data_IF_142164499444
#
_entry.id   IF_142164499444
#
_cell.length_a   1.000
_cell.length_b   1.000
_cell.length_c   1.000
_cell.angle_alpha   90.00
_cell.angle_beta   90.00
_cell.angle_gamma   90.00
#
_symmetry.space_group_name_H-M   'P 1'
#
loop_
_entity.id
_entity.type
_entity.pdbx_description
1 polymer ?
#
# COMPACT_ATOMS: atom_id res chain seq x y z
N UNK A 1 -0.88 -24.68 13.67
CA UNK A 1 -0.53 -22.96 13.91
C UNK A 1 0.49 -23.17 13.86
N UNK A 2 1.94 -24.64 13.85
CA UNK A 2 2.92 -24.95 14.65
C UNK A 2 4.75 -24.53 14.32
N UNK A 3 4.89 -24.33 13.11
CA UNK A 3 5.92 -24.47 12.11
C UNK A 3 6.70 -23.02 11.60
N UNK A 4 5.88 -22.34 12.19
CA UNK A 4 6.78 -20.62 10.90
C UNK A 4 7.08 -19.50 11.81
N UNK A 5 6.98 -19.30 13.20
CA UNK A 5 7.79 -18.47 13.92
C UNK A 5 8.18 -19.39 14.93
N UNK A 6 9.53 -18.99 15.36
CA UNK A 6 10.09 -19.57 16.69
C UNK A 6 10.05 -19.12 17.38
N UNK A 7 8.60 -19.90 18.65
CA UNK A 7 8.17 -19.80 19.91
C UNK A 7 7.12 -18.47 19.56
N UNK A 8 6.00 -18.97 21.00
CA UNK A 8 5.09 -18.04 20.73
C UNK A 8 5.38 -16.14 21.06
N UNK A 9 6.64 -15.72 21.41
CA UNK A 9 7.00 -14.32 21.36
C UNK A 9 7.19 -14.41 19.97
N UNK A 10 7.69 -14.95 19.10
CA UNK A 10 7.95 -14.30 17.64
C UNK A 10 6.73 -14.27 17.22
N UNK A 11 6.06 -14.91 17.20
CA UNK A 11 4.39 -14.83 16.78
C UNK A 11 3.46 -13.59 16.91
N UNK A 12 3.82 -13.18 18.26
CA UNK A 12 3.17 -11.42 18.89
C UNK A 12 3.76 -10.80 18.03
N UNK A 13 5.34 -10.79 17.80
CA UNK A 13 6.08 -9.76 17.51
C UNK A 13 5.60 -9.31 15.53
N UNK A 14 5.69 -10.91 15.49
CA UNK A 14 5.04 -10.67 13.47
C UNK A 14 3.82 -10.48 13.04
N UNK A 15 3.05 -10.59 14.25
CA UNK A 15 1.74 -9.78 14.25
C UNK A 15 1.64 -8.58 14.11
N UNK A 16 2.41 -7.64 16.03
CA UNK A 16 2.46 -7.00 15.40
C UNK A 16 2.63 -5.67 14.76
N UNK A 17 3.55 -6.37 13.58
CA UNK A 17 3.84 -5.62 12.52
C UNK A 17 3.78 -5.46 11.23
N UNK A 18 2.59 -6.63 11.60
CA UNK A 18 1.67 -6.93 10.44
C UNK A 18 0.58 -6.41 10.10
N UNK A 19 -0.35 -5.86 11.44
CA UNK A 19 -1.32 -5.04 11.46
C UNK A 19 -0.98 -3.81 11.28
N UNK A 20 0.28 -3.16 12.11
CA UNK A 20 0.79 -2.32 11.89
C UNK A 20 1.30 -1.76 10.32
N UNK A 21 1.28 -2.86 9.28
CA UNK A 21 1.74 -2.45 7.91
C UNK A 21 0.51 -2.10 7.43
N UNK A 22 -1.09 -3.30 7.34
CA UNK A 22 -1.84 -3.11 7.11
C UNK A 22 -2.61 -1.42 7.32
N UNK A 23 -2.80 -1.73 8.56
CA UNK A 23 -2.92 -0.45 9.43
C UNK A 23 -2.35 1.02 8.28
N UNK A 24 -1.45 1.29 8.44
CA UNK A 24 -0.70 1.67 7.48
C UNK A 24 -1.07 1.83 6.16
N UNK A 25 -0.86 1.04 5.27
CA UNK A 25 -1.89 0.82 4.10
C UNK A 25 -3.17 1.69 3.87
N UNK A 26 -3.63 1.36 4.96
CA UNK A 26 -5.02 1.76 4.90
C UNK A 26 -5.14 3.91 5.19
N UNK A 27 -3.67 4.06 5.93
CA UNK A 27 -3.82 5.43 5.80
C UNK A 27 -3.07 5.87 4.19
N UNK A 28 -2.38 5.45 4.23
CA UNK A 28 -1.79 5.63 2.22
C UNK A 28 -2.93 5.71 1.68
N UNK A 29 -3.64 4.64 1.35
CA UNK A 29 -4.49 4.33 0.57
C UNK A 29 -5.96 5.64 0.50
N UNK A 30 -6.23 6.19 1.74
CA UNK A 30 -6.96 7.37 1.91
C UNK A 30 -6.34 8.73 1.25
N UNK A 31 -5.08 8.98 1.39
CA UNK A 31 -4.03 9.76 1.26
C UNK A 31 -4.56 9.97 -0.13
N UNK A 32 -3.71 8.78 -0.40
CA UNK A 32 -3.57 8.36 -2.10
C UNK A 32 -4.83 8.76 -3.13
N UNK A 33 -6.02 8.17 -2.15
CA UNK A 33 -7.51 8.49 -2.75
C UNK A 33 -7.34 10.28 -3.08
N UNK A 34 -7.61 10.93 -1.91
CA UNK A 34 -7.38 12.10 -1.68
C UNK A 34 -6.96 12.96 -2.66
N UNK A 35 -5.45 12.65 -3.01
CA UNK A 35 -4.95 13.29 -3.70
C UNK A 35 -5.16 13.03 -5.03
N UNK A 36 -5.96 12.05 -5.55
CA UNK A 36 -5.90 11.70 -6.76
C UNK A 36 -7.41 12.40 -6.93
N UNK A 37 -8.07 12.38 -6.51
CA UNK A 37 -9.60 13.56 -6.42
C UNK A 37 -9.36 14.78 -6.69
N UNK A 38 -8.29 15.29 -5.81
CA UNK A 38 -7.84 16.74 -6.00
C UNK A 38 -7.44 16.81 -7.44
N UNK A 39 -6.40 15.90 -7.91
CA UNK A 39 -6.23 15.96 -9.09
C UNK A 39 -7.12 16.08 -9.69
N UNK A 40 -8.48 15.02 -10.09
CA UNK A 40 -9.02 15.41 -10.98
C UNK A 40 -10.18 16.91 -10.83
N UNK A 41 -10.33 17.51 -10.06
CA UNK A 41 -10.51 18.47 -9.52
C UNK A 41 -9.76 19.64 -10.22
N UNK A 42 -8.72 19.55 -9.96
CA UNK A 42 -7.42 20.94 -10.37
C UNK A 42 -7.52 20.68 -12.31
N UNK A 43 -7.77 19.62 -12.77
CA UNK A 43 -7.40 19.19 -14.40
C UNK A 43 -8.91 19.97 -14.47
N UNK A 44 -9.84 20.17 -13.97
CA UNK A 44 -11.37 20.39 -14.64
C UNK A 44 -11.48 21.84 -14.27
N UNK A 45 -10.56 22.16 -13.33
CA UNK A 45 -10.52 23.74 -12.89
C UNK A 45 -9.34 24.46 -14.29
N UNK A 46 -8.07 24.02 -14.45
CA UNK A 46 -7.54 24.42 -15.01
C UNK A 46 -8.30 24.36 -17.25
N UNK A 47 -8.96 23.61 -17.10
CA UNK A 47 -9.56 23.18 -18.33
C UNK A 47 -10.00 24.85 -18.41
N UNK A 48 -11.50 24.54 -17.30
CA UNK A 48 -12.55 25.14 -17.26
C UNK A 48 -12.07 27.21 -17.37
N UNK A 49 -11.65 27.74 -16.61
CA UNK A 49 -10.59 28.96 -15.96
C UNK A 49 -9.62 28.63 -16.63
N UNK A 50 -8.79 28.26 -17.55
CA UNK A 50 -7.40 28.56 -18.38
C UNK A 50 -6.26 28.26 -17.59
N UNK A 51 -5.34 27.92 -17.79
CA UNK A 51 -3.78 27.62 -17.60
C UNK A 51 -3.53 28.71 -16.68
N UNK A 52 -3.76 30.20 -16.27
CA UNK A 52 -3.61 30.72 -15.38
C UNK A 52 -4.16 30.63 -14.29
N UNK A 53 -5.15 30.47 -14.09
CA UNK A 53 -6.21 30.54 -13.25
C UNK A 53 -5.56 30.26 -11.66
N UNK A 54 -6.09 30.69 -10.95
CA UNK A 54 -5.80 30.17 -9.29
C UNK A 54 -6.08 29.08 -8.93
N UNK A 55 -6.34 28.14 -9.44
CA UNK A 55 -7.18 26.90 -8.87
C UNK A 55 -6.25 26.29 -7.58
N UNK A 56 -6.61 26.63 -6.13
CA UNK A 56 -6.22 26.41 -4.67
C UNK A 56 -7.41 25.71 -4.74
N UNK A 57 -7.62 24.38 -4.96
CA UNK A 57 -8.04 23.14 -4.68
C UNK A 57 -7.98 22.89 -3.54
N UNK A 58 -8.54 23.39 -2.03
CA UNK A 58 -8.59 23.19 -0.74
C UNK A 58 -9.26 21.91 -0.39
N UNK A 59 -9.21 21.65 0.72
CA UNK A 59 -9.82 20.05 0.63
C UNK A 59 -9.31 18.67 0.76
N UNK A 60 -8.27 18.66 0.72
CA UNK A 60 -7.53 17.40 0.83
C UNK A 60 -8.13 16.56 2.44
N UNK A 61 -8.85 17.32 3.23
CA UNK A 61 -9.33 16.41 4.31
C UNK A 61 -10.20 15.61 4.36
N UNK A 62 -11.55 16.94 3.43
CA UNK A 62 -12.83 16.75 2.66
C UNK A 62 -12.56 15.55 1.88
N UNK A 63 -11.87 14.93 0.79
CA UNK A 63 -11.81 14.24 0.51
C UNK A 63 -11.40 12.59 1.10
N UNK A 64 -10.40 12.69 1.99
CA UNK A 64 -10.13 11.72 3.04
C UNK A 64 -10.82 11.58 3.65
N UNK A 65 -12.23 12.13 4.11
CA UNK A 65 -13.28 12.08 4.90
C UNK A 65 -14.42 11.38 4.07
N UNK A 66 -14.73 11.96 2.98
CA UNK A 66 -15.51 11.48 1.99
C UNK A 66 -15.03 9.74 1.50
N UNK A 67 -13.75 9.54 1.13
CA UNK A 67 -13.11 7.97 1.17
C UNK A 67 -13.24 7.73 1.88
N UNK A 68 -13.15 8.04 3.73
CA UNK A 68 -13.88 7.34 4.69
C UNK A 68 -14.75 6.66 4.83
N UNK A 69 -15.86 7.68 4.55
CA UNK A 69 -17.35 7.06 4.59
C UNK A 69 -17.27 6.33 3.51
N UNK A 70 -17.08 6.24 2.09
CA UNK A 70 -17.10 5.09 1.55
C UNK A 70 -16.98 4.06 1.81
N UNK A 71 -15.27 3.61 2.66
CA UNK A 71 -15.21 2.86 3.20
C UNK A 71 -16.03 2.53 4.51
N UNK A 72 -15.74 3.13 5.43
CA UNK A 72 -17.06 2.59 5.73
C UNK A 72 -18.32 2.12 5.80
N UNK A 73 -19.01 2.46 4.59
CA UNK A 73 -20.45 1.76 4.12
C UNK A 73 -20.12 0.56 3.60
N UNK A 74 -18.90 0.11 2.70
CA UNK A 74 -18.31 -0.43 2.02
C UNK A 74 -17.93 -1.95 2.63
N UNK A 75 -17.41 -2.07 3.95
CA UNK A 75 -16.84 -2.50 4.85
C UNK A 75 -18.04 -3.10 5.48
N UNK A 76 -19.68 -2.60 5.48
CA UNK A 76 -20.41 -3.11 6.08
C UNK A 76 -21.71 -4.50 5.08
N UNK A 77 -21.01 -4.03 3.81
CA UNK A 77 -21.68 -5.34 3.06
C UNK A 77 -21.23 -6.31 2.93
N UNK A 78 -21.89 -7.42 3.71
CA UNK A 78 -21.61 -8.67 3.29
C UNK A 78 -21.57 -9.24 1.93
N UNK A 79 -20.79 -10.06 1.82
CA UNK A 79 -21.02 -10.71 0.41
C UNK A 79 -20.47 -9.92 -0.94
N UNK A 80 -19.91 -8.59 -0.76
CA UNK A 80 -19.22 -7.36 -1.82
C UNK A 80 -17.67 -8.06 -1.67
N UNK A 81 -17.08 -9.25 -0.67
CA UNK A 81 -16.42 -9.62 -0.52
C UNK A 81 -15.84 -10.88 -1.37
N UNK A 82 -16.58 -11.27 -2.63
CA UNK A 82 -16.77 -12.57 -4.02
C UNK A 82 -15.05 -11.46 -4.18
N UNK A 83 -14.00 -11.92 -3.45
CA UNK A 83 -12.70 -11.38 -3.61
C UNK A 83 -11.81 -11.61 -4.88
N UNK A 84 -12.36 -12.69 -5.77
CA UNK A 84 -11.99 -12.66 -7.17
C UNK A 84 -12.63 -11.68 -8.12
N UNK A 85 -13.68 -11.32 -7.92
CA UNK A 85 -13.93 -10.34 -9.11
C UNK A 85 -14.22 -8.84 -8.57
N UNK A 86 -13.67 -8.47 -7.43
CA UNK A 86 -13.30 -6.92 -7.11
C UNK A 86 -11.74 -6.94 -7.32
N UNK A 87 -10.51 -8.27 -6.70
CA UNK A 87 -9.22 -7.98 -7.08
C UNK A 87 -8.88 -7.72 -8.58
N UNK A 88 -9.92 -8.49 -9.65
CA UNK A 88 -9.41 -8.67 -11.12
C UNK A 88 -10.18 -7.20 -11.64
N UNK A 89 -10.94 -6.09 -11.21
CA UNK A 89 -11.12 -5.13 -11.12
C UNK A 89 -10.50 -4.47 -10.37
N UNK A 90 -9.70 -4.36 -9.54
CA UNK A 90 -8.86 -3.48 -8.99
C UNK A 90 -7.18 -3.63 -9.95
N UNK A 91 -7.00 -4.81 -10.41
CA UNK A 91 -6.20 -4.98 -11.00
C UNK A 91 -6.04 -4.61 -12.34
N UNK A 92 -7.18 -4.63 -13.15
CA UNK A 92 -7.71 -3.83 -14.14
C UNK A 92 -7.12 -2.18 -14.26
N UNK A 93 -7.69 -1.66 -13.25
CA UNK A 93 -8.17 -0.37 -12.51
C UNK A 93 -6.15 -0.09 -12.42
N UNK A 94 -5.49 -0.69 -11.70
CA UNK A 94 -3.99 -0.60 -11.76
C UNK A 94 -3.12 -0.60 -13.07
N UNK A 95 -3.41 -1.66 -13.67
CA UNK A 95 -2.82 -1.26 -14.84
C UNK A 95 -2.96 -0.25 -15.68
N UNK A 96 -4.32 0.08 -15.60
CA UNK A 96 -4.83 1.17 -16.92
C UNK A 96 -4.18 2.66 -16.50
N UNK A 97 -4.47 2.78 -14.67
CA UNK A 97 -3.33 4.18 -14.85
C UNK A 97 -1.97 4.19 -14.49
N UNK A 98 -1.62 3.13 -14.45
CA UNK A 98 0.08 2.70 -15.03
C UNK A 98 0.36 2.59 -15.83
N UNK A 99 -0.25 2.32 -16.95
CA UNK A 99 0.02 2.20 -18.76
C UNK A 99 0.09 3.71 -19.21
N UNK A 100 -1.17 4.55 -18.52
CA UNK A 100 -1.35 6.30 -18.59
C UNK A 100 0.01 7.26 -18.10
N UNK A 101 0.16 6.70 -17.04
CA UNK A 101 1.36 7.50 -16.62
C UNK A 101 2.79 6.99 -17.08
N UNK A 102 2.86 5.86 -17.73
CA UNK A 102 4.14 5.68 -18.79
C UNK A 102 3.82 6.09 -19.64
N UNK A 103 2.47 6.26 -20.73
CA UNK A 103 2.36 6.86 -21.74
C UNK A 103 2.64 8.49 -22.20
N UNK A 104 1.97 9.21 -20.32
CA UNK A 104 2.13 10.39 -20.69
C UNK A 104 3.57 10.77 -20.21
N UNK A 105 4.64 10.11 -19.69
CA UNK A 105 5.42 10.18 -19.25
C UNK A 105 6.19 10.19 -20.66
N UNK A 106 6.11 9.21 -21.35
CA UNK A 106 7.11 9.13 -22.76
C UNK A 106 6.58 10.26 -23.52
N UNK A 107 5.35 10.83 -23.91
CA UNK A 107 4.74 11.71 -24.94
C UNK A 107 5.42 13.42 -23.95
N UNK A 108 5.57 13.41 -22.66
CA UNK A 108 6.16 14.54 -22.08
C UNK A 108 7.90 14.81 -22.40
N UNK A 109 8.09 13.76 -22.22
CA UNK A 109 9.92 13.70 -22.30
C UNK A 109 9.99 14.06 -23.64
N UNK A 110 9.40 13.66 -25.02
CA UNK A 110 9.35 14.00 -26.03
C UNK A 110 9.12 15.52 -26.75
N UNK A 111 7.70 15.71 -26.03
CA UNK A 111 7.24 16.92 -25.87
C UNK A 111 8.29 18.01 -25.50
N UNK A 112 9.16 17.58 -24.36
CA UNK A 112 10.44 18.79 -23.98
C UNK A 112 11.56 18.74 -24.50
N UNK A 113 11.33 17.65 -25.68
CA UNK A 113 13.00 17.37 -26.74
C UNK A 113 14.51 17.34 -25.69
N UNK A 114 14.24 17.70 -24.47
CA UNK A 114 15.29 17.33 -23.32
C UNK A 114 14.85 16.23 -22.36
N UNK A 115 16.03 15.70 -21.69
CA UNK A 115 15.88 15.07 -20.30
C UNK A 115 15.86 15.97 -18.97
N UNK A 116 14.40 16.55 -18.64
CA UNK A 116 14.40 17.11 -17.36
C UNK A 116 15.57 16.72 -15.95
N UNK A 117 15.36 15.47 -15.89
CA UNK A 117 16.34 15.05 -15.00
C UNK A 117 17.77 15.06 -14.61
N UNK A 118 18.21 15.32 -13.45
CA UNK A 118 19.71 15.10 -13.32
C UNK A 118 20.39 14.11 -12.11
N UNK A 119 21.79 14.10 -12.08
CA UNK A 119 21.98 13.27 -11.13
C UNK A 119 22.09 14.00 -9.87
N UNK A 120 22.30 15.30 -9.90
CA UNK A 120 22.71 16.20 -8.38
C UNK A 120 20.66 16.10 -8.09
N UNK A 121 19.96 16.10 -8.59
CA UNK A 121 18.20 15.85 -7.78
C UNK A 121 18.15 17.14 -7.46
N UNK A 122 16.96 17.25 -6.49
CA UNK A 122 16.75 18.41 -5.84
C UNK A 122 17.58 19.05 -5.14
N UNK A 123 18.12 20.60 -5.57
CA UNK A 123 19.12 21.39 -4.56
C UNK A 123 18.10 21.64 -3.37
N UNK A 124 18.83 21.36 -2.04
CA UNK A 124 18.76 21.63 -0.44
C UNK A 124 19.74 22.59 -0.12
N UNK A 125 19.10 23.33 0.98
CA UNK A 125 19.77 24.55 1.61
C UNK A 125 21.03 24.13 2.23
N UNK A 126 21.11 23.13 3.01
CA UNK A 126 22.13 22.64 3.52
C UNK A 126 22.37 20.83 2.59
N UNK A 127 23.32 20.27 3.39
CA UNK A 127 23.66 18.81 3.01
C UNK A 127 23.05 17.85 3.76
N UNK A 128 22.82 18.49 5.18
CA UNK A 128 22.22 17.52 6.39
C UNK A 128 20.52 17.21 5.74
N UNK A 129 19.92 18.22 5.39
CA UNK A 129 18.68 18.36 4.48
C UNK A 129 18.51 17.39 3.42
N UNK A 130 19.49 17.09 2.62
CA UNK A 130 19.22 16.59 1.26
C UNK A 130 19.89 15.31 1.66
N UNK A 131 20.40 14.54 2.94
CA UNK A 131 20.98 13.42 3.39
C UNK A 131 19.16 13.42 3.70
N UNK A 132 18.50 13.60 4.95
CA UNK A 132 16.99 13.08 4.80
C UNK A 132 16.18 13.29 3.65
N UNK A 133 16.19 14.07 2.89
CA UNK A 133 15.11 13.60 1.56
C UNK A 133 15.55 12.67 0.81
N UNK A 134 17.39 11.97 0.97
CA UNK A 134 17.67 10.39 0.20
C UNK A 134 17.14 9.55 1.11
N UNK A 135 17.39 9.84 2.52
CA UNK A 135 16.93 8.60 3.18
C UNK A 135 15.17 8.46 3.04
N UNK A 136 14.61 9.41 3.08
CA UNK A 136 12.75 9.67 2.96
C UNK A 136 12.70 8.55 1.96
N UNK A 137 13.46 9.07 0.04
CA UNK A 137 13.15 8.30 -0.77
C UNK A 137 13.20 6.59 -0.91
N UNK A 138 14.83 6.50 0.53
CA UNK A 138 14.65 4.67 -0.04
C UNK A 138 13.49 4.63 0.73
N UNK A 139 12.96 4.93 1.62
CA UNK A 139 11.89 4.37 2.69
C UNK A 139 10.31 4.36 1.36
N UNK A 140 10.77 5.23 0.72
CA UNK A 140 9.40 5.07 -0.63
C UNK A 140 9.80 4.04 -1.24
N UNK A 141 11.01 3.62 -1.44
CA UNK A 141 11.13 2.46 -2.59
C UNK A 141 11.10 1.44 -1.43
N UNK A 142 11.17 1.09 -0.27
CA UNK A 142 11.31 0.33 0.46
C UNK A 142 9.83 -0.65 0.61
N UNK A 143 8.73 1.06 0.61
CA UNK A 143 7.44 1.06 0.77
C UNK A 143 6.92 0.02 -0.54
N UNK A 144 7.18 0.42 -1.77
CA UNK A 144 6.79 0.27 -2.98
C UNK A 144 6.78 -1.74 -3.55
N UNK A 145 7.43 -2.36 -2.23
CA UNK A 145 8.11 -3.62 -2.47
C UNK A 145 7.54 -4.57 -1.09
N UNK A 146 6.05 -4.38 -1.04
CA UNK A 146 5.27 -5.06 0.33
C UNK A 146 5.14 -6.72 -0.18
N UNK A 147 6.33 -6.96 0.10
CA UNK A 147 6.71 -8.74 -0.13
C UNK A 147 5.78 -9.17 1.21
N UNK A 148 5.77 -8.85 2.35
CA UNK A 148 4.77 -9.05 3.47
C UNK A 148 3.76 -9.17 2.97
N UNK A 149 3.18 -9.13 2.05
CA UNK A 149 1.79 -9.19 1.91
C UNK A 149 1.19 -10.14 0.79
N UNK A 150 2.22 -10.93 0.36
CA UNK A 150 2.20 -12.46 -0.96
C UNK A 150 2.52 -12.94 0.40
N UNK A 151 3.54 -12.59 1.32
CA UNK A 151 3.33 -14.01 2.60
C UNK A 151 1.79 -13.96 3.41
N UNK A 152 1.07 -12.97 3.23
CA UNK A 152 -0.17 -13.04 4.06
C UNK A 152 -0.98 -13.74 3.18
N UNK A 153 -0.74 -14.16 1.73
CA UNK A 153 -2.06 -14.56 0.96
C UNK A 153 -1.67 -15.73 1.38
N UNK A 154 -0.25 -16.22 1.24
CA UNK A 154 0.32 -17.88 1.54
C UNK A 154 0.10 -18.08 2.67
N UNK A 155 -0.23 -17.80 3.92
CA UNK A 155 -0.35 -17.87 5.05
C UNK A 155 -2.07 -18.01 5.16
N UNK A 156 -2.69 -17.29 4.37
CA UNK A 156 -4.07 -17.12 4.61
C UNK A 156 -5.23 -18.29 4.06
N UNK A 157 -4.47 -18.77 3.03
CA UNK A 157 -4.53 -19.75 2.24
C UNK A 157 -4.66 -20.73 3.34
N UNK A 158 -3.22 -20.92 4.10
CA UNK A 158 -2.77 -22.13 4.93
C UNK A 158 -3.62 -21.95 6.16
N UNK A 159 -4.11 -21.01 6.72
CA UNK A 159 -5.18 -20.42 7.73
C UNK A 159 -6.20 -20.99 7.35
N UNK A 160 -7.51 -20.53 6.29
CA UNK A 160 -8.42 -20.82 5.88
C UNK A 160 -8.48 -22.62 5.72
N UNK A 161 -7.34 -22.97 5.25
CA UNK A 161 -7.53 -24.57 5.44
C UNK A 161 -7.93 -24.88 7.13
N UNK A 162 -7.14 -24.57 8.08
CA UNK A 162 -8.20 -25.23 9.36
C UNK A 162 -9.34 -25.05 9.47
N UNK A 163 -10.22 -24.35 8.99
CA UNK A 163 -11.43 -24.47 8.82
C UNK A 163 -12.48 -25.29 7.79
N UNK A 164 -11.72 -25.40 6.84
CA UNK A 164 -11.61 -26.41 6.03
C UNK A 164 -11.04 -28.37 5.82
N UNK A 165 -10.29 -28.41 6.94
CA UNK A 165 -10.01 -29.65 7.76
C UNK A 165 -11.25 -30.84 7.82
N UNK A 166 -12.29 -30.54 7.39
CA UNK A 166 -13.81 -31.06 7.41
C UNK A 166 -14.04 -31.45 6.01
N UNK A 167 -13.85 -30.41 5.54
CA UNK A 167 -14.04 -30.48 3.52
C UNK A 167 -12.74 -30.40 3.11
N UNK A 168 -11.35 -31.33 3.16
CA UNK A 168 -10.25 -31.49 2.46
C UNK A 168 -9.99 -33.35 2.15
N UNK A 169 -11.61 -34.02 2.43
CA UNK A 169 -10.86 -34.78 1.41
C UNK A 169 -11.55 -34.93 -0.59
N UNK A 170 -11.66 -33.35 -0.08
CA UNK A 170 -12.56 -33.83 -1.65
C UNK A 170 -12.20 -32.65 -2.65
N UNK A 171 -11.13 -31.64 -2.59
CA UNK A 171 -10.18 -30.82 -3.40
C UNK A 171 -9.34 -30.81 -3.33
N UNK A 172 -8.24 -31.60 -4.01
CA UNK A 172 -6.82 -31.48 -4.33
C UNK A 172 -7.05 -30.57 -5.42
N UNK A 173 -6.42 -29.26 -5.39
CA UNK A 173 -6.06 -28.45 -6.61
C UNK A 173 -4.96 -29.01 -7.36
N UNK A 174 -5.01 -29.34 -8.93
CA UNK A 174 -4.23 -29.70 -9.62
C UNK A 174 -3.81 -28.62 -10.40
N UNK A 175 -2.39 -28.17 -10.56
CA UNK A 175 -1.24 -28.16 -10.15
C UNK A 175 -1.44 -28.02 -8.36
N UNK A 176 -0.09 -27.54 -7.82
CA UNK A 176 0.05 -27.81 -6.75
C UNK A 176 0.15 -26.16 -6.18
N UNK A 177 -0.12 -25.59 -5.51
CA UNK A 177 -0.56 -24.23 -5.23
C UNK A 177 0.69 -23.63 -4.84
N UNK A 178 1.72 -23.91 -4.12
CA UNK A 178 2.97 -23.77 -4.15
C UNK A 178 3.54 -23.26 -5.77
N UNK A 179 3.83 -24.22 -6.92
CA UNK A 179 4.34 -23.54 -8.29
C UNK A 179 3.23 -22.88 -8.68
N UNK A 180 2.20 -22.78 -8.46
CA UNK A 180 1.03 -21.72 -9.48
C UNK A 180 1.31 -20.45 -8.83
N UNK A 181 1.76 -19.91 -7.09
CA UNK A 181 1.71 -19.32 -6.33
C UNK A 181 3.23 -18.47 -6.64
N UNK A 182 3.93 -19.39 -6.49
CA UNK A 182 5.53 -18.76 -6.83
C UNK A 182 5.88 -18.01 -8.30
N UNK A 183 4.80 -18.74 -8.81
CA UNK A 183 4.77 -18.16 -10.61
C UNK A 183 3.98 -16.66 -10.68
N UNK A 184 2.75 -16.56 -9.63
CA UNK A 184 2.17 -15.62 -9.51
C UNK A 184 3.15 -14.74 -9.13
N UNK A 185 3.20 -14.76 -7.98
CA UNK A 185 4.54 -13.90 -7.47
C UNK A 185 5.15 -13.41 -8.22
N UNK A 186 6.62 -14.34 -8.66
CA UNK A 186 7.11 -13.79 -10.03
C UNK A 186 6.53 -13.23 -10.91
N UNK A 187 5.79 -13.60 -11.27
CA UNK A 187 5.06 -12.44 -12.44
C UNK A 187 4.94 -10.72 -11.87
N UNK A 188 4.32 -11.01 -10.31
CA UNK A 188 3.76 -9.88 -10.17
C UNK A 188 5.01 -9.08 -9.77
N UNK A 189 6.27 -9.35 -9.17
CA UNK A 189 7.56 -8.78 -9.10
C UNK A 189 8.20 -8.22 -9.99
N UNK A 190 8.18 -9.14 -11.06
CA UNK A 190 8.55 -8.25 -12.57
C UNK A 190 7.85 -7.24 -13.31
N UNK A 191 6.33 -7.34 -13.29
CA UNK A 191 5.26 -6.70 -13.95
C UNK A 191 5.44 -4.97 -13.07
N UNK A 192 5.83 -5.26 -11.44
CA UNK A 192 5.80 -4.10 -10.63
C UNK A 192 6.51 -3.16 -10.68
N UNK A 193 7.95 -4.17 -10.51
CA UNK A 193 9.09 -3.62 -10.74
C UNK A 193 9.35 -2.92 -12.28
N UNK A 194 8.69 -3.52 -13.40
CA UNK A 194 9.06 -2.83 -14.35
C UNK A 194 8.21 -1.52 -14.53
N UNK A 195 6.94 -1.28 -14.03
CA UNK A 195 6.07 -0.21 -13.91
C UNK A 195 6.69 0.94 -13.04
N UNK A 196 7.34 0.68 -11.97
CA UNK A 196 7.59 1.42 -10.94
C UNK A 196 8.91 1.92 -11.63
N UNK A 197 10.12 1.11 -12.00
CA UNK A 197 11.01 1.74 -13.18
C UNK A 197 10.25 2.35 -14.27
N UNK A 198 9.18 2.59 -15.10
CA UNK A 198 9.00 3.12 -16.10
C UNK A 198 8.33 4.59 -15.58
N UNK A 199 7.05 4.58 -14.40
CA UNK A 199 7.07 5.61 -14.30
C UNK A 199 7.90 6.65 -13.41
N UNK A 200 8.67 5.89 -12.43
CA UNK A 200 10.07 6.48 -11.84
C UNK A 200 10.95 7.45 -12.80
N UNK A 201 11.55 6.25 -13.40
CA UNK A 201 12.61 7.05 -14.82
C UNK A 201 11.79 8.25 -15.73
N UNK A 202 10.71 7.90 -16.30
CA UNK A 202 10.02 8.82 -17.34
C UNK A 202 9.87 9.83 -16.57
N UNK A 203 9.07 9.48 -15.50
CA UNK A 203 8.50 10.69 -14.59
C UNK A 203 9.60 11.78 -14.37
N UNK A 204 10.39 11.57 -13.60
CA UNK A 204 11.88 11.90 -13.73
C UNK A 204 12.19 12.73 -14.82
N UNK A 205 12.58 11.98 -16.03
CA UNK A 205 12.97 12.33 -17.09
C UNK A 205 12.15 13.40 -17.50
N UNK A 206 10.55 13.49 -17.37
CA UNK A 206 9.66 14.50 -17.89
C UNK A 206 9.86 16.41 -17.17
N UNK A 207 9.96 15.36 -15.61
CA UNK A 207 9.96 16.89 -14.60
C UNK A 207 10.86 17.06 -13.88
N UNK A 208 12.50 16.27 -14.19
CA UNK A 208 13.02 16.89 -13.15
C UNK A 208 13.31 16.75 -11.67
N UNK A 209 13.68 18.08 -11.04
CA UNK A 209 13.33 18.16 -9.68
C UNK A 209 12.17 18.76 -9.31
N UNK A 210 11.05 19.03 -10.02
CA UNK A 210 9.70 19.25 -10.17
C UNK A 210 9.00 17.90 -10.22
N UNK A 211 9.80 16.91 -10.29
CA UNK A 211 8.38 15.76 -10.46
C UNK A 211 7.51 15.43 -8.94
N UNK A 212 6.47 15.63 -8.88
CA UNK A 212 5.52 15.00 -8.18
C UNK A 212 5.68 14.41 -7.08
N UNK A 213 5.20 13.71 -5.55
CA UNK A 213 5.27 12.86 -5.45
C UNK A 213 4.00 11.33 -6.01
N UNK A 214 3.00 12.38 -6.13
CA UNK A 214 2.06 11.15 -7.40
C UNK A 214 2.15 11.64 -8.56
N UNK A 215 2.79 11.25 -9.94
CA UNK A 215 2.90 11.36 -10.83
C UNK A 215 1.95 11.53 -11.54
N UNK A 216 0.94 11.53 -11.72
CA UNK A 216 -0.61 11.98 -12.49
C UNK A 216 -0.72 12.99 -12.13
N UNK A 217 -0.52 13.90 -10.82
CA UNK A 217 -0.74 14.79 -10.61
C UNK A 217 -0.15 16.09 -11.31
N UNK A 218 1.25 16.02 -11.92
CA UNK A 218 2.31 16.51 -12.41
C UNK A 218 1.55 16.79 -14.41
N UNK A 219 0.54 16.41 -14.68
CA UNK A 219 0.28 16.06 -15.75
C UNK A 219 -1.32 17.06 -16.22
N UNK A 220 -1.74 17.45 -14.77
CA UNK A 220 -2.85 18.10 -14.98
C UNK A 220 -3.65 19.55 -15.85
N UNK A 221 -2.17 19.73 -17.01
CA UNK A 221 -2.53 20.07 -17.72
C UNK A 221 -2.24 19.87 -18.98
N UNK A 222 -1.94 18.77 -19.07
CA UNK A 222 -2.08 17.48 -20.62
C UNK A 222 -3.56 17.37 -21.26
N UNK A 223 -3.32 18.10 -22.33
CA UNK A 223 -4.50 17.74 -23.17
C UNK A 223 -4.46 16.03 -24.29
N UNK A 224 -5.33 15.04 -23.80
CA UNK A 224 -6.78 15.90 -23.39
C UNK A 224 -7.31 15.34 -22.07
N UNK A 225 -7.72 16.26 -20.98
CA UNK A 225 -7.89 16.44 -19.58
C UNK A 225 -8.69 14.92 -18.88
N UNK A 226 -9.48 14.76 -20.03
CA UNK A 226 -10.04 13.41 -19.28
C UNK A 226 -9.35 12.25 -19.04
N UNK A 227 -8.13 12.11 -19.98
CA UNK A 227 -7.76 10.94 -19.66
C UNK A 227 -6.66 11.05 -18.48
N UNK A 228 -6.50 12.67 -18.02
CA UNK A 228 -5.84 12.76 -16.55
C UNK A 228 -6.93 11.95 -15.20
N UNK A 229 -8.56 12.64 -15.45
CA UNK A 229 -9.25 12.06 -14.91
C UNK A 229 -9.74 10.92 -14.78
N UNK A 230 -9.61 10.35 -15.66
CA UNK A 230 -10.17 8.50 -16.03
C UNK A 230 -8.80 7.57 -15.14
N UNK A 231 -7.70 8.57 -15.13
CA UNK A 231 -6.75 7.61 -14.48
C UNK A 231 -6.90 7.71 -12.98
N UNK A 232 -6.62 9.35 -12.77
CA UNK A 232 -7.37 9.27 -11.39
C UNK A 232 -8.09 8.83 -11.09
N UNK A 233 -9.36 8.66 -11.09
CA UNK A 233 -10.51 7.98 -11.07
C UNK A 233 -10.01 6.51 -10.93
N UNK A 234 -9.63 5.64 -11.85
CA UNK A 234 -8.84 4.78 -11.83
C UNK A 234 -8.26 4.00 -10.55
N UNK A 235 -7.12 5.00 -10.03
CA UNK A 235 -6.57 5.03 -8.83
C UNK A 235 -7.41 4.83 -7.45
N UNK A 236 -8.52 5.92 -7.57
CA UNK A 236 -9.76 6.06 -6.37
C UNK A 236 -10.35 4.32 -6.36
N UNK A 237 -10.58 3.95 -7.75
CA UNK A 237 -11.29 2.66 -7.69
C UNK A 237 -10.31 1.71 -7.43
N UNK A 238 -9.24 1.77 -7.67
CA UNK A 238 -8.37 0.56 -7.37
C UNK A 238 -8.09 0.57 -5.86
N UNK A 239 -8.22 1.71 -5.28
CA UNK A 239 -7.60 2.05 -3.92
C UNK A 239 -8.91 1.25 -2.86
N UNK A 240 -10.17 1.61 -3.72
CA UNK A 240 -11.86 1.15 -2.66
C UNK A 240 -11.01 -0.28 -2.72
N UNK A 241 -11.14 -0.81 -4.12
CA UNK A 241 -11.25 -2.24 -4.04
C UNK A 241 -10.08 -2.88 -3.11
N UNK A 242 -8.91 -2.35 -3.50
CA UNK A 242 -7.54 -2.91 -1.94
C UNK A 242 -7.75 -2.67 -0.80
N UNK A 243 -8.65 -1.89 -0.52
CA UNK A 243 -9.17 -1.78 0.87
C UNK A 243 -9.61 -2.60 1.48
N UNK A 244 -10.70 -3.07 0.59
CA UNK A 244 -11.27 -4.08 1.36
C UNK A 244 -10.50 -5.29 1.36
N UNK A 245 -9.90 -5.24 0.41
CA UNK A 245 -8.69 -6.96 0.84
C UNK A 245 -8.07 -6.82 2.12
N UNK A 246 -6.78 -5.73 1.68
CA UNK A 246 -6.41 -5.36 2.43
C UNK A 246 -6.68 -5.11 4.38
N UNK A 247 -7.93 -4.68 4.66
CA UNK A 247 -8.70 -4.51 6.14
C UNK A 247 -8.77 -6.33 6.40
N UNK A 248 -9.47 -6.95 5.71
CA UNK A 248 -9.39 -8.36 6.05
C UNK A 248 -9.12 -8.89 6.87
N UNK A 249 -7.52 -9.04 6.88
CA UNK A 249 -6.80 -10.08 7.83
C UNK A 249 -6.82 -9.40 9.17
N UNK A 250 -6.98 -8.11 9.15
CA UNK A 250 -6.99 -7.13 10.18
C UNK A 250 -8.57 -7.51 11.19
N UNK A 251 -9.38 -7.30 10.19
CA UNK A 251 -10.59 -8.18 10.47
C UNK A 251 -10.74 -9.40 11.23
N UNK A 252 -10.46 -9.89 10.96
CA UNK A 252 -10.19 -11.46 11.08
C UNK A 252 -9.55 -12.16 11.78
N UNK A 253 -8.53 -10.82 12.46
CA UNK A 253 -7.79 -10.93 13.69
C UNK A 253 -8.19 -10.48 14.64
N UNK A 254 -9.66 -9.64 14.94
CA UNK A 254 -10.09 -8.83 15.72
C UNK A 254 -11.16 -9.75 16.28
N UNK A 255 -11.95 -10.55 15.32
CA UNK A 255 -13.02 -11.51 15.26
C UNK A 255 -12.31 -12.78 16.19
N UNK A 256 -11.12 -12.90 16.49
CA UNK A 256 -10.80 -14.47 16.66
C UNK A 256 -10.31 -14.11 18.07
N UNK A 257 -9.74 -12.78 18.81
CA UNK A 257 -9.44 -12.24 19.65
C UNK A 257 -10.29 -11.44 20.42
N UNK A 258 -11.41 -10.62 19.98
CA UNK A 258 -12.22 -9.89 20.92
C UNK A 258 -13.84 -10.04 20.46
N UNK A 259 -13.98 -10.94 19.52
CA UNK A 259 -15.67 -10.98 19.04
C UNK A 259 -15.91 -11.65 20.22
N UNK A 260 -15.50 -12.32 20.49
CA UNK A 260 -15.90 -13.40 22.04
C UNK A 260 -17.42 -14.13 21.29
N UNK A 261 -18.62 -14.37 22.35
CA UNK A 261 -19.69 -14.61 21.50
C UNK A 261 -20.64 -13.70 21.52
N UNK A 262 -20.16 -12.80 21.25
CA UNK A 262 -21.03 -11.25 20.94
C UNK A 262 -22.20 -10.75 20.67
N UNK A 263 -22.67 -10.33 20.97
CA UNK A 263 -23.90 -10.14 20.73
C UNK A 263 -24.43 -9.78 19.09
N UNK A 264 -25.07 -10.55 18.20
CA UNK A 264 -25.81 -10.13 17.36
C UNK A 264 -27.04 -10.35 17.22
N UNK A 265 -26.78 -9.04 16.72
CA UNK A 265 -28.76 -8.63 16.91
C UNK A 265 -28.95 -8.47 15.56
N UNK A 266 -30.50 -8.98 15.06
CA UNK A 266 -30.82 -8.85 14.05
C UNK A 266 -31.67 -7.66 13.51
N UNK A 267 -30.90 -7.06 12.13
CA UNK A 267 -31.49 -5.75 11.90
C UNK A 267 -31.96 -6.03 10.81
N UNK A 268 -33.43 -5.63 10.98
CA UNK A 268 -34.02 -5.74 9.53
C UNK A 268 -33.70 -4.15 8.49
N UNK A 269 -32.57 -4.71 7.51
CA UNK A 269 -32.38 -3.89 6.76
C UNK A 269 -33.10 -3.59 5.50
N UNK A 270 -33.21 -2.14 5.14
CA UNK A 270 -34.24 -2.36 3.74
C UNK A 270 -33.90 -2.73 2.68
N UNK A 271 -35.02 -3.63 1.62
CA UNK A 271 -34.08 -4.21 0.58
C UNK A 271 -33.50 -5.72 0.48
N UNK A 272 -33.04 -6.04 1.61
CA UNK A 272 -32.02 -6.63 2.06
C UNK A 272 -32.58 -7.90 3.43
N UNK A 273 -33.54 -7.88 3.79
CA UNK A 273 -34.23 -8.59 4.96
C UNK A 273 -33.54 -8.30 6.10
N UNK A 274 -34.25 -9.49 6.90
CA UNK A 274 -33.55 -9.42 8.83
C UNK A 274 -31.73 -9.83 8.45
N UNK A 275 -30.55 -9.27 8.79
CA UNK A 275 -29.61 -9.20 8.56
C UNK A 275 -29.11 -9.60 10.27
N UNK A 276 -28.60 -10.62 10.45
CA UNK A 276 -27.95 -10.71 11.89
C UNK A 276 -26.77 -10.05 11.95
N UNK A 277 -26.24 -8.85 12.73
CA UNK A 277 -25.55 -8.08 12.64
C UNK A 277 -24.50 -8.19 13.65
N UNK A 278 -23.22 -8.13 13.46
CA UNK A 278 -22.34 -8.26 14.93
C UNK A 278 -21.99 -7.07 15.60
N UNK A 279 -22.56 -6.41 16.31
CA UNK A 279 -22.39 -5.03 16.70
C UNK A 279 -20.81 -4.93 17.17
N UNK A 280 -19.99 -6.34 17.42
CA UNK A 280 -19.26 -5.56 17.68
C UNK A 280 -17.90 -5.46 16.65
N UNK A 281 -18.51 -6.43 15.43
CA UNK A 281 -17.78 -5.79 14.14
C UNK A 281 -18.81 -4.95 13.22
N UNK A 282 -19.51 -4.32 13.85
CA UNK A 282 -19.72 -2.96 13.11
C UNK A 282 -19.19 -1.77 13.71
N UNK A 283 -19.22 -1.51 14.94
CA UNK A 283 -18.30 -0.98 15.97
C UNK A 283 -16.51 -0.81 15.71
N UNK A 284 -16.29 -2.14 15.61
CA UNK A 284 -14.70 -2.36 15.30
C UNK A 284 -14.37 -1.65 14.29
N UNK A 285 -15.04 -2.27 12.86
CA UNK A 285 -14.89 -1.88 11.49
C UNK A 285 -14.71 -0.57 11.17
N UNK A 286 -16.06 0.56 11.38
CA UNK A 286 -16.24 2.14 12.08
C UNK A 286 -14.68 2.64 12.30
N UNK A 287 -14.62 1.66 14.21
CA UNK A 287 -13.73 2.80 14.75
C UNK A 287 -12.36 2.46 13.39
N UNK A 288 -11.78 1.34 13.26
CA UNK A 288 -10.82 1.38 12.66
C UNK A 288 -10.49 2.54 10.83
N UNK A 289 -12.05 2.17 10.50
CA UNK A 289 -11.64 3.17 9.30
C UNK A 289 -11.97 5.37 9.72
N UNK A 290 -12.27 5.27 11.13
CA UNK A 290 -11.82 6.63 11.28
C UNK A 290 -10.50 6.41 12.50
N UNK A 291 -9.82 6.04 12.44
CA UNK A 291 -8.78 5.92 12.88
C UNK A 291 -7.55 6.28 11.31
N UNK A 292 -8.18 5.15 10.51
CA UNK A 292 -7.26 5.46 9.66
C UNK A 292 -7.43 6.91 8.68
N UNK A 293 -8.65 7.26 8.80
CA UNK A 293 -8.82 8.41 8.28
C UNK A 293 -8.58 9.67 8.64
N UNK A 294 -8.13 9.35 10.46
CA UNK A 294 -7.89 10.98 11.40
C UNK A 294 -6.36 11.19 11.27
N UNK A 295 -6.16 9.53 11.09
CA UNK A 295 -4.69 9.60 11.20
C UNK A 295 -3.94 10.18 9.77
N UNK A 296 -4.54 10.17 8.68
CA UNK A 296 -4.45 10.58 7.14
C UNK A 296 -4.48 12.37 6.78
N UNK A 297 -5.78 12.61 7.96
CA UNK A 297 -6.11 14.13 7.94
C UNK A 297 -4.80 14.87 9.08
N UNK A 298 -4.99 14.18 10.17
CA UNK A 298 -3.49 14.54 10.53
C UNK A 298 -1.84 14.94 10.43
N UNK A 299 -1.44 13.77 9.52
CA UNK A 299 -0.51 13.82 8.82
C UNK A 299 -0.69 13.84 7.03
N UNK A 300 -0.87 14.80 6.38
CA UNK A 300 -1.61 14.52 5.02
C UNK A 300 0.02 14.35 4.15
N UNK A 301 0.81 13.98 4.50
CA UNK A 301 2.28 14.23 3.98
C UNK A 301 2.43 12.54 2.87
N UNK A 302 2.32 12.89 1.76
CA UNK A 302 2.30 11.49 0.97
C UNK A 302 3.55 10.60 0.80
N UNK A 303 4.68 11.13 1.06
CA UNK A 303 6.03 10.59 0.87
C UNK A 303 6.55 10.55 2.16
N UNK A 304 6.01 11.06 3.03
CA UNK A 304 6.74 11.12 4.29
C UNK A 304 6.22 10.03 5.22
N UNK A 305 4.65 9.64 5.06
CA UNK A 305 4.48 8.70 5.82
C UNK A 305 4.39 7.12 4.83
N UNK A 306 4.33 7.50 3.69
CA UNK A 306 4.92 6.57 2.86
C UNK A 306 6.34 5.71 3.13
N UNK A 307 7.23 6.65 3.13
CA UNK A 307 8.75 6.26 3.74
C UNK A 307 8.77 5.69 5.06
N UNK A 308 8.30 6.10 6.19
CA UNK A 308 8.30 5.82 7.23
C UNK A 308 7.43 4.75 7.38
N UNK A 309 6.21 4.45 6.99
CA UNK A 309 5.97 3.00 7.01
C UNK A 309 6.64 2.06 6.55
N UNK A 310 7.06 1.98 4.88
CA UNK A 310 7.97 1.28 4.30
C UNK A 310 9.23 0.88 4.96
N UNK A 311 9.72 2.22 5.58
CA UNK A 311 11.18 1.61 6.20
C UNK A 311 11.25 1.14 7.85
N UNK A 312 10.07 1.10 8.62
CA UNK A 312 9.77 0.38 9.48
C UNK A 312 9.19 -0.85 9.64
N UNK A 313 8.71 -1.06 8.45
CA UNK A 313 8.04 -2.29 8.59
C UNK A 313 8.85 -3.75 7.00
N UNK A 314 9.82 -2.91 6.51
CA UNK A 314 10.60 -3.43 5.60
C UNK A 314 11.29 -4.74 6.45
N UNK A 315 12.12 -4.62 7.40
CA UNK A 315 12.97 -5.29 7.97
C UNK A 315 12.72 -6.21 8.67
N UNK A 316 11.54 -5.93 9.19
CA UNK A 316 11.13 -7.44 10.34
C UNK A 316 10.23 -7.89 9.23
N UNK A 317 9.08 -7.76 8.80
CA UNK A 317 8.55 -8.75 7.59
C UNK A 317 8.62 -8.95 6.18
N UNK A 318 10.06 -8.08 5.36
CA UNK A 318 10.22 -8.63 4.58
C UNK A 318 11.76 -9.37 4.26
N UNK A 319 12.63 -9.30 5.66
CA UNK A 319 14.24 -9.79 5.28
C UNK A 319 13.95 -10.58 7.11
N UNK A 320 13.83 -10.18 8.17
CA UNK A 320 14.34 -10.64 9.10
C UNK A 320 13.23 -12.10 9.17
N UNK A 321 12.04 -12.01 9.36
CA UNK A 321 10.98 -13.12 9.46
C UNK A 321 11.16 -14.05 8.40
N UNK A 322 11.15 -14.21 6.98
CA UNK A 322 11.84 -14.73 5.88
C UNK A 322 12.94 -15.52 6.29
N UNK A 323 14.42 -14.78 6.29
CA UNK A 323 15.28 -15.16 6.52
C UNK A 323 15.42 -16.48 8.13
N UNK A 324 14.61 -15.62 9.50
CA UNK A 324 14.37 -16.69 10.13
C UNK A 324 13.85 -18.12 9.79
N UNK A 325 12.83 -17.93 9.19
CA UNK A 325 11.80 -18.91 8.75
C UNK A 325 12.87 -19.93 8.05
N UNK A 326 13.88 -19.74 6.61
CA UNK A 326 14.40 -20.12 6.17
C UNK A 326 15.80 -21.35 6.81
N UNK A 327 16.34 -20.23 7.62
CA UNK A 327 17.45 -20.91 8.40
C UNK A 327 17.29 -22.06 9.24
N UNK A 328 16.05 -21.89 9.68
CA UNK A 328 15.24 -22.47 10.72
C UNK A 328 14.37 -23.98 10.06
N UNK A 329 13.86 -23.50 9.16
CA UNK A 329 13.36 -25.05 8.04
C UNK A 329 14.69 -25.60 7.32
N UNK A 330 15.77 -25.12 6.82
CA UNK A 330 16.11 -25.77 6.03
C UNK A 330 17.74 -26.27 7.47
N UNK A 331 17.62 -26.19 8.40
CA UNK A 331 18.26 -26.26 9.52
C UNK A 331 19.97 -26.41 9.30
N UNK A 332 19.82 -24.63 8.77
CA UNK A 332 21.88 -24.55 7.99
C UNK A 332 22.46 -24.11 9.72
N UNK A 333 23.29 -24.59 9.45
CA UNK A 333 24.51 -24.73 10.69
C UNK A 333 25.16 -23.45 11.38
N UNK A 334 24.36 -23.04 12.14
CA UNK A 334 25.47 -21.90 13.00
C UNK A 334 26.68 -22.01 12.47
N UNK A 335 27.13 -20.46 12.30
CA UNK A 335 28.21 -20.10 11.94
C UNK A 335 29.35 -20.61 10.57
N UNK A 336 28.23 -21.05 9.70
CA UNK A 336 28.65 -21.74 8.20
C UNK A 336 28.63 -20.48 7.51
N UNK A 337 29.54 -20.67 6.44
CA UNK A 337 29.60 -19.21 5.68
C UNK A 337 28.11 -18.86 5.04
N UNK A 338 27.66 -19.54 4.44
CA UNK A 338 26.12 -19.65 4.75
C UNK A 338 24.87 -18.87 5.51
N UNK A 339 24.97 -19.33 6.78
CA UNK A 339 24.52 -18.94 7.85
C UNK A 339 25.14 -17.17 8.29
N UNK A 340 26.37 -16.96 7.72
CA UNK A 340 26.72 -15.79 8.03
C UNK A 340 26.80 -14.47 6.63
N UNK A 341 26.38 -15.09 5.76
CA UNK A 341 26.47 -14.35 4.58
C UNK A 341 24.57 -13.82 4.83
N UNK A 342 23.66 -14.61 4.91
CA UNK A 342 22.47 -14.71 5.02
C UNK A 342 22.32 -13.73 6.09
N UNK A 343 22.31 -13.90 7.66
CA UNK A 343 22.43 -12.73 9.19
C UNK A 343 23.42 -10.97 8.28
N UNK A 344 24.29 -11.13 7.57
CA UNK A 344 25.60 -9.91 7.14
C UNK A 344 24.54 -9.68 5.98
N UNK A 345 23.87 -9.90 5.11
CA UNK A 345 22.49 -9.19 4.24
C UNK A 345 21.24 -9.10 5.36
N UNK A 346 20.78 -9.49 6.58
CA UNK A 346 20.01 -8.91 7.40
C UNK A 346 20.16 -7.88 7.84
N UNK A 347 21.52 -7.99 8.33
CA UNK A 347 21.80 -6.71 9.16
C UNK A 347 21.99 -5.28 7.97
N UNK A 348 22.62 -5.47 6.80
CA UNK A 348 22.60 -4.49 6.17
C UNK A 348 21.01 -3.95 6.00
N UNK A 349 20.33 -4.55 5.25
CA UNK A 349 18.71 -4.45 5.74
C UNK A 349 18.41 -3.48 6.71
N UNK A 350 18.88 -4.35 8.01
CA UNK A 350 18.33 -3.31 9.24
C UNK A 350 18.98 -1.87 8.75
N UNK A 351 20.24 -1.75 8.59
CA UNK A 351 20.85 -0.31 8.81
C UNK A 351 20.19 0.77 7.95
N UNK A 352 19.91 0.14 6.56
CA UNK A 352 19.22 0.49 5.51
C UNK A 352 18.13 0.99 5.84
N UNK A 353 16.81 0.59 6.72
CA UNK A 353 15.49 0.16 6.86
C UNK A 353 15.72 1.31 8.44
N UNK A 354 17.17 1.76 9.05
CA UNK A 354 17.06 2.79 10.27
C UNK A 354 17.57 3.78 9.64
N UNK A 355 17.92 3.62 8.38
CA UNK A 355 18.45 5.05 8.00
C UNK A 355 17.53 5.56 7.33
N UNK A 356 16.48 5.17 6.44
CA UNK A 356 15.24 5.51 5.92
C UNK A 356 14.20 5.95 7.14
N UNK A 357 14.37 4.82 7.60
CA UNK A 357 13.47 5.42 9.15
C UNK A 357 13.29 6.80 9.61
N UNK A 358 14.55 6.65 10.35
CA UNK A 358 15.07 8.09 10.92
C UNK A 358 15.18 9.64 9.59
N UNK A 359 15.23 9.20 8.26
CA UNK A 359 14.95 10.43 7.82
C UNK A 359 13.78 10.65 7.54
N UNK A 360 12.73 9.62 7.26
CA UNK A 360 11.22 9.82 7.05
C UNK A 360 10.53 10.25 8.53
N UNK A 361 11.02 10.14 9.63
CA UNK A 361 10.32 10.71 11.09
C UNK A 361 11.30 12.10 11.00
N UNK A 362 12.57 12.42 10.67
CA UNK A 362 12.60 13.44 10.70
C UNK A 362 11.63 14.89 9.79
N UNK A 363 11.53 13.67 8.67
CA UNK A 363 10.11 14.60 7.51
C UNK A 363 9.12 15.03 8.04
N UNK A 364 8.38 13.81 8.72
CA UNK A 364 7.22 13.69 9.48
C UNK A 364 7.08 14.53 10.13
N UNK A 365 8.42 14.90 11.43
CA UNK A 365 8.19 15.39 12.73
C UNK A 365 9.02 16.48 13.05
N UNK A 366 9.62 17.10 12.00
CA UNK A 366 11.02 18.24 11.91
C UNK A 366 10.25 19.22 11.95
N UNK A 367 10.59 20.08 12.58
CA UNK A 367 10.11 21.74 12.29
C UNK A 367 10.03 22.41 10.95
N UNK A 368 11.51 21.82 10.20
CA UNK A 368 11.39 23.11 9.31
C UNK A 368 10.47 22.36 7.66
N UNK A 369 9.26 22.66 8.27
CA UNK A 369 7.95 22.76 7.23
C UNK A 369 7.72 23.94 7.12
N UNK A 370 8.70 24.43 5.49
CA UNK A 370 8.28 25.32 5.07
C UNK A 370 8.56 25.40 3.50
#
# INVERSE_FOLDING_TARGET
>A
MDDTCAGEKSHLFCGFFLNFSLFGTGVVYTLTSATSMRAIQRANCYHRDGHDAPCSVGGDAYYMFLFGLAQAVLLQIPGFHEMAGLSVFAAVMSFFYSFVGVGLGVAKVIANGVIMGSIGGIPMVSTTQKVWRVSQAVGDILFAYPFSLVLLEIELINTHEMRFDQMKDTLKSTPPENKTMKTATRASLVITAFFYLCCGCLGYAAFGDGTPGNLLTGFGFYEPYWLIDLANLCIVLHLLGGYQVYTQPVFGFADRHFAGDAASVEVPVPMLGKRRVSVFRLCFRTAYVAATTALAVWFPYFNQVIGLLGAFTFWPLAIYFPVEMYLTRNKVMPWSKQWVAIHGFSLVCLLISAFASIGSAVGVFGSETS
#
